data_IF_401854251804
#
_entry.id   IF_401854251804
#
_cell.length_a   1.000
_cell.length_b   1.000
_cell.length_c   1.000
_cell.angle_alpha   90.00
_cell.angle_beta   90.00
_cell.angle_gamma   90.00
#
_symmetry.space_group_name_H-M   'P 1'
#
loop_
_entity.id
_entity.type
_entity.pdbx_description
1 polymer ?
#
# COMPACT_ATOMS: atom_id res chain seq x y z
N UNK A 1 -8.72 -9.36 -15.79
CA UNK A 1 -6.87 -9.26 -16.07
C UNK A 1 -6.60 -8.91 -14.66
N UNK A 2 -5.32 -9.52 -14.23
CA UNK A 2 -4.83 -8.51 -13.20
C UNK A 2 -3.66 -7.89 -13.20
N UNK A 3 -3.05 -7.21 -12.37
CA UNK A 3 -1.45 -6.76 -12.67
C UNK A 3 -0.47 -7.32 -13.19
N UNK A 4 -0.05 -7.01 -13.17
CA UNK A 4 2.03 -7.73 -13.53
C UNK A 4 2.31 -7.62 -12.42
N UNK A 5 3.03 -8.86 -11.92
CA UNK A 5 3.83 -8.78 -10.36
C UNK A 5 2.54 -9.28 -9.26
N UNK A 6 1.40 -9.84 -9.30
CA UNK A 6 0.55 -10.30 -8.01
C UNK A 6 0.85 -11.25 -7.66
N UNK A 7 1.48 -11.71 -6.42
CA UNK A 7 2.00 -12.40 -5.60
C UNK A 7 0.80 -13.92 -5.49
N UNK A 8 0.35 -14.44 -6.37
CA UNK A 8 -1.26 -15.43 -6.19
C UNK A 8 -2.23 -14.59 -5.91
N UNK A 9 -3.42 -14.44 -6.96
CA UNK A 9 -4.67 -13.98 -6.57
C UNK A 9 -5.22 -14.96 -5.78
N UNK A 10 -6.12 -14.20 -4.24
CA UNK A 10 -6.76 -14.15 -3.00
C UNK A 10 -7.97 -14.74 -3.58
N UNK A 11 -8.33 -16.40 -3.86
CA UNK A 11 -9.73 -16.60 -4.16
C UNK A 11 -10.96 -15.73 -3.32
N UNK A 12 -12.48 -16.06 -4.28
CA UNK A 12 -12.85 -14.86 -4.25
C UNK A 12 -13.88 -15.25 -3.08
N UNK A 13 -13.33 -16.72 -2.52
CA UNK A 13 -14.31 -16.96 -1.62
C UNK A 13 -13.60 -17.46 -0.16
N UNK A 14 -12.12 -17.03 0.12
CA UNK A 14 -11.67 -16.93 1.20
C UNK A 14 -12.23 -16.02 2.35
N UNK A 15 -12.54 -16.72 3.41
CA UNK A 15 -13.88 -15.94 4.28
C UNK A 15 -13.27 -14.75 4.93
N UNK A 16 -11.58 -15.11 5.47
CA UNK A 16 -10.79 -13.95 6.02
C UNK A 16 -9.99 -12.65 5.80
N UNK A 17 -10.89 -12.44 4.16
CA UNK A 17 -10.34 -11.40 3.58
C UNK A 17 -11.64 -10.27 3.66
N UNK A 18 -12.10 -9.35 4.06
CA UNK A 18 -12.69 -8.73 4.48
C UNK A 18 -13.43 -7.97 2.35
N UNK A 19 -14.72 -8.18 2.06
CA UNK A 19 -15.51 -7.92 1.10
C UNK A 19 -14.91 -6.30 0.54
N UNK A 20 -14.43 -5.56 1.17
CA UNK A 20 -14.28 -4.08 1.13
C UNK A 20 -12.76 -4.05 1.16
N UNK A 21 -12.04 -4.44 1.60
CA UNK A 21 -10.52 -4.80 1.44
C UNK A 21 -10.46 -5.34 -0.52
N UNK A 22 -10.96 -6.15 -0.41
CA UNK A 22 -11.27 -7.04 -1.98
C UNK A 22 -11.28 -6.43 -3.00
N UNK A 23 -12.50 -5.56 -2.65
CA UNK A 23 -13.62 -4.87 -3.75
C UNK A 23 -11.93 -3.65 -3.95
N UNK A 24 -11.51 -2.58 -2.88
CA UNK A 24 -10.50 -2.01 -2.87
C UNK A 24 -9.10 -2.50 -3.94
N UNK A 25 -8.78 -3.66 -3.44
CA UNK A 25 -7.60 -4.09 -4.36
C UNK A 25 -7.55 -4.56 -5.70
N UNK A 26 -8.91 -4.96 -6.01
CA UNK A 26 -9.56 -5.07 -7.19
C UNK A 26 -9.36 -3.83 -7.82
N UNK A 27 -9.75 -2.46 -7.81
CA UNK A 27 -10.18 -1.22 -7.95
C UNK A 27 -8.66 -0.45 -8.80
N UNK A 28 -8.33 -0.80 -10.06
CA UNK A 28 -7.40 0.06 -10.75
C UNK A 28 -6.84 1.54 -10.36
N UNK A 29 -8.12 1.95 -10.61
CA UNK A 29 -8.11 3.22 -9.75
C UNK A 29 -7.37 4.16 -8.43
N UNK A 30 -7.46 3.18 -7.65
CA UNK A 30 -7.59 3.21 -5.91
C UNK A 30 -6.02 2.86 -6.05
N UNK A 31 -5.67 1.42 -7.13
CA UNK A 31 -4.49 0.94 -6.85
C UNK A 31 -2.81 2.32 -7.25
N UNK A 32 -3.81 2.82 -8.74
CA UNK A 32 -2.59 4.06 -9.02
C UNK A 32 -2.81 5.13 -7.62
N UNK A 33 -3.49 5.52 -7.64
CA UNK A 33 -3.50 6.59 -6.53
C UNK A 33 -2.46 6.28 -5.62
N UNK A 34 -2.63 4.94 -4.83
CA UNK A 34 -1.71 4.69 -3.73
C UNK A 34 -0.05 4.27 -4.46
N UNK A 35 0.01 3.99 -5.79
CA UNK A 35 0.94 3.93 -6.55
C UNK A 35 1.68 5.12 -6.27
N UNK A 36 1.01 6.40 -6.56
CA UNK A 36 1.72 7.40 -6.67
C UNK A 36 1.84 8.11 -5.08
N UNK A 37 1.31 7.83 -4.53
CA UNK A 37 1.69 8.78 -2.55
C UNK A 37 2.79 7.63 -2.47
N UNK A 38 2.90 6.26 -2.56
CA UNK A 38 4.08 5.26 -2.42
C UNK A 38 5.53 5.57 -2.98
N UNK A 39 5.50 6.17 -4.18
CA UNK A 39 6.49 6.49 -5.03
C UNK A 39 6.56 7.78 -4.61
N UNK A 40 5.75 8.81 -4.22
CA UNK A 40 6.09 10.21 -3.76
C UNK A 40 6.93 9.60 -2.09
N UNK A 41 7.07 8.76 -2.09
CA UNK A 41 7.41 8.37 -0.37
C UNK A 41 6.55 8.68 0.86
N UNK A 42 5.23 8.59 0.89
CA UNK A 42 4.29 9.02 1.76
C UNK A 42 3.79 7.79 2.00
N UNK A 43 3.66 7.74 3.42
CA UNK A 43 3.23 6.42 4.13
C UNK A 43 1.21 6.38 3.75
N UNK A 44 0.90 5.42 3.37
CA UNK A 44 -0.65 5.11 3.28
C UNK A 44 -1.31 4.67 3.88
N UNK A 45 -2.24 4.96 4.52
CA UNK A 45 -3.48 4.05 5.40
C UNK A 45 -4.85 4.34 4.16
N UNK A 46 -5.14 3.26 4.45
CA UNK A 46 -6.43 2.99 3.85
C UNK A 46 -7.55 2.37 5.08
N UNK A 47 -8.10 3.07 5.57
CA UNK A 47 -9.53 2.72 6.80
C UNK A 47 -10.68 1.92 5.90
N UNK A 48 -11.37 1.40 6.48
CA UNK A 48 -12.34 0.63 6.03
C UNK A 48 -13.61 0.14 6.83
N UNK A 49 -14.64 0.25 6.98
CA UNK A 49 -15.52 -1.44 7.70
C UNK A 49 -16.60 -1.80 7.61
N UNK A 50 -16.76 -2.97 7.89
CA UNK A 50 -18.21 -3.48 7.54
C UNK A 50 -19.40 -3.39 9.21
N UNK A 51 -20.24 -4.35 8.87
CA UNK A 51 -21.43 -3.86 10.17
C UNK A 51 -20.85 -4.85 11.26
N UNK A 52 -19.55 -5.16 11.32
CA UNK A 52 -19.07 -6.35 12.56
C UNK A 52 -17.40 -5.82 12.80
N UNK A 53 -17.00 -5.06 11.94
CA UNK A 53 -15.13 -4.72 12.21
C UNK A 53 -14.93 -3.72 11.61
N UNK A 54 -14.25 -2.78 12.22
CA UNK A 54 -13.18 -1.81 11.08
C UNK A 54 -11.58 -2.65 10.64
N UNK A 55 -11.57 -2.07 9.55
CA UNK A 55 -9.95 -2.78 8.78
C UNK A 55 -9.54 -1.51 8.27
N UNK A 56 -8.02 -2.09 8.98
CA UNK A 56 -7.04 -1.17 8.66
C UNK A 56 -5.58 -1.54 7.85
N UNK A 57 -5.64 -0.99 6.66
CA UNK A 57 -3.88 -0.96 5.84
C UNK A 57 -3.34 -0.45 5.95
N UNK A 58 -1.90 -0.39 6.07
CA UNK A 58 -0.93 0.60 5.82
C UNK A 58 -0.04 0.07 5.21
N UNK A 59 0.34 0.79 4.69
CA UNK A 59 1.63 0.72 3.30
C UNK A 59 2.51 1.96 3.02
N UNK A 60 3.77 1.13 3.08
CA UNK A 60 5.04 2.27 3.07
C UNK A 60 5.81 1.58 2.03
N UNK A 61 6.65 2.57 1.36
CA UNK A 61 7.56 2.91 0.47
C UNK A 61 8.86 1.85 0.89
N UNK A 62 9.03 0.87 0.82
CA UNK A 62 11.10 0.75 1.17
C UNK A 62 12.02 1.89 0.07
N UNK A 63 11.57 1.76 -0.89
CA UNK A 63 12.76 2.27 -1.65
C UNK A 63 12.65 3.59 -1.34
N UNK A 64 11.64 4.48 -1.08
CA UNK A 64 11.09 6.08 -0.89
C UNK A 64 11.63 5.86 0.69
N UNK A 65 11.86 5.07 1.59
CA UNK A 65 12.60 5.15 2.84
C UNK A 65 14.13 4.71 3.08
N UNK A 66 13.98 3.97 1.91
CA UNK A 66 15.88 3.98 1.53
C UNK A 66 16.66 4.95 0.84
N UNK A 67 15.60 5.75 -0.16
CA UNK A 67 16.22 6.80 -0.76
C UNK A 67 16.37 8.21 0.46
N UNK A 68 15.12 8.09 1.16
CA UNK A 68 15.13 9.65 2.08
C UNK A 68 16.48 9.45 3.33
N UNK A 69 16.53 7.75 3.51
CA UNK A 69 17.90 7.73 4.56
C UNK A 69 19.23 8.10 3.81
N UNK A 70 19.67 7.59 3.04
CA UNK A 70 20.58 8.33 1.73
C UNK A 70 20.91 9.45 2.01
N UNK A 71 19.64 10.27 1.32
CA UNK A 71 19.80 11.97 1.53
C UNK A 71 19.92 12.84 2.46
N UNK A 72 19.45 12.24 3.76
CA UNK A 72 20.01 12.66 5.02
C UNK A 72 21.17 12.37 5.57
N UNK A 73 21.32 11.31 5.30
CA UNK A 73 23.46 10.99 5.75
C UNK A 73 24.31 11.70 4.71
N UNK A 74 23.82 12.24 3.25
CA UNK A 74 24.27 12.97 2.35
C UNK A 74 24.22 14.78 2.96
N UNK A 75 23.24 14.81 3.75
CA UNK A 75 23.15 16.34 4.50
C UNK A 75 23.54 16.64 5.78
N UNK A 76 24.48 15.37 5.72
CA UNK A 76 25.27 15.40 7.39
C UNK A 76 26.41 16.10 7.01
N UNK A 77 26.92 17.45 7.24
CA UNK A 77 28.38 17.93 6.95
C UNK A 77 29.20 16.88 7.62
N UNK A 78 30.32 16.15 7.19
CA UNK A 78 31.34 15.74 7.13
C UNK A 78 32.46 16.62 8.14
N UNK A 79 32.43 16.28 9.61
CA UNK A 79 33.04 17.31 10.69
C UNK A 79 34.66 16.92 10.58
#
# INVERSE_FOLDING_TARGET
>A
AYPPNSLVPVADTVPDVPSVLRAWSGSPAEQELVAEELAAGNMVRIATSDDTTEYELLAESIDALRMQRTGRVIATPAA
#
